data_IF_301206012604
#
_entry.id   IF_301206012604
#
_cell.length_a   1.000
_cell.length_b   1.000
_cell.length_c   1.000
_cell.angle_alpha   90.00
_cell.angle_beta   90.00
_cell.angle_gamma   90.00
#
_symmetry.space_group_name_H-M   'P 1'
#
loop_
_entity.id
_entity.type
_entity.pdbx_description
1 polymer ?
#
# COMPACT_ATOMS: atom_id res chain seq x y z
N UNK A 1 -11.88 -49.35 -30.70
CA UNK A 1 -10.85 -49.29 -29.94
C UNK A 1 -10.74 -47.61 -29.42
N UNK A 2 -10.56 -47.65 -28.02
CA UNK A 2 -10.33 -46.25 -27.41
C UNK A 2 -11.01 -45.50 -26.88
N UNK A 3 -11.41 -44.72 -25.99
CA UNK A 3 -12.06 -43.43 -25.78
C UNK A 3 -10.38 -42.23 -24.99
N UNK A 4 -10.19 -41.43 -24.59
CA UNK A 4 -11.10 -39.99 -24.26
C UNK A 4 -10.61 -38.94 -24.84
N UNK A 5 -10.77 -37.57 -24.93
CA UNK A 5 -10.91 -36.80 -23.63
C UNK A 5 -11.45 -35.45 -24.14
N UNK A 6 -11.71 -34.86 -23.09
CA UNK A 6 -12.56 -33.48 -22.44
C UNK A 6 -11.04 -32.21 -23.73
N UNK A 7 -12.02 -31.32 -23.97
CA UNK A 7 -11.62 -29.83 -22.90
C UNK A 7 -13.28 -29.18 -24.13
N UNK A 8 -13.79 -28.43 -23.85
CA UNK A 8 -14.85 -27.13 -24.70
C UNK A 8 -14.36 -25.94 -24.49
N UNK A 9 -14.81 -25.20 -25.55
CA UNK A 9 -15.57 -23.88 -25.95
C UNK A 9 -14.09 -22.77 -25.81
N UNK A 10 -13.86 -22.31 -27.07
CA UNK A 10 -13.67 -21.08 -27.35
C UNK A 10 -14.48 -19.72 -26.66
N UNK A 11 -13.91 -19.17 -25.86
CA UNK A 11 -14.70 -17.68 -25.74
C UNK A 11 -13.78 -16.53 -26.57
N UNK A 12 -14.88 -15.52 -26.65
CA UNK A 12 -14.78 -14.19 -27.43
C UNK A 12 -14.26 -13.11 -27.10
N UNK A 13 -13.67 -12.12 -28.28
CA UNK A 13 -13.43 -10.53 -28.24
C UNK A 13 -14.13 -10.38 -27.10
N UNK A 14 -13.15 -8.92 -26.93
CA UNK A 14 -13.16 -7.32 -27.48
C UNK A 14 -13.68 -6.37 -26.01
N UNK A 15 -12.79 -5.66 -25.91
CA UNK A 15 -12.99 -3.96 -25.61
C UNK A 15 -13.30 -3.46 -24.11
N UNK A 16 -12.66 -2.43 -23.47
CA UNK A 16 -12.70 -1.06 -22.73
C UNK A 16 -13.18 -1.24 -21.42
N UNK A 17 -12.40 -0.33 -20.76
CA UNK A 17 -12.46 0.64 -19.59
C UNK A 17 -10.86 0.22 -18.56
N UNK A 18 -10.28 1.55 -18.16
CA UNK A 18 -9.89 1.52 -16.94
C UNK A 18 -10.77 0.94 -15.75
N UNK A 19 -10.26 0.23 -15.22
CA UNK A 19 -10.76 -1.02 -13.77
C UNK A 19 -9.80 -0.31 -12.83
N UNK A 20 -10.18 0.53 -11.63
CA UNK A 20 -10.14 0.64 -10.55
C UNK A 20 -9.89 -0.53 -9.58
N UNK A 21 -8.87 -0.54 -9.00
CA UNK A 21 -9.05 -1.90 -7.74
C UNK A 21 -10.09 -1.13 -6.45
N UNK A 22 -11.31 -0.52 -6.54
CA UNK A 22 -12.16 -0.38 -6.12
C UNK A 22 -11.43 -1.33 -4.34
N UNK A 23 -11.01 -0.58 -3.81
CA UNK A 23 -10.97 -0.81 -2.16
C UNK A 23 -12.15 -0.25 -1.76
N UNK A 24 -13.67 -0.40 -1.86
CA UNK A 24 -14.80 -0.59 -1.37
C UNK A 24 -14.93 0.21 0.24
N UNK A 25 -15.31 1.32 0.59
CA UNK A 25 -15.18 1.86 1.96
C UNK A 25 -15.81 1.16 2.44
N UNK A 26 -15.41 0.56 3.70
CA UNK A 26 -16.39 0.73 5.59
C UNK A 26 -16.53 1.95 5.65
N UNK A 27 -17.40 2.95 5.57
CA UNK A 27 -17.74 3.70 6.81
C UNK A 27 -17.60 3.39 8.26
N UNK A 28 -16.86 3.82 9.06
CA UNK A 28 -16.22 3.34 10.86
C UNK A 28 -15.07 2.30 10.60
N UNK A 29 -13.96 2.87 10.84
CA UNK A 29 -13.28 2.55 11.86
C UNK A 29 -12.52 1.18 12.07
N UNK A 30 -12.01 0.55 10.68
CA UNK A 30 -10.51 -0.35 11.34
C UNK A 30 -10.11 -0.20 10.20
N UNK A 31 -8.79 0.65 10.64
CA UNK A 31 -7.74 1.12 9.73
C UNK A 31 -6.95 -0.09 9.62
N UNK A 32 -6.73 -1.23 8.30
CA UNK A 32 -6.30 -1.75 7.57
C UNK A 32 -4.73 -1.92 7.40
N UNK A 33 -4.07 -2.72 8.20
CA UNK A 33 -2.56 -2.42 8.97
C UNK A 33 -2.23 -2.74 7.62
N UNK A 34 -1.64 -2.29 6.55
CA UNK A 34 -1.13 -3.10 5.48
C UNK A 34 0.65 -3.00 5.95
N UNK A 35 1.20 -4.25 5.41
CA UNK A 35 2.80 -4.55 5.28
C UNK A 35 3.46 -4.11 4.13
N UNK A 36 4.31 -2.76 4.04
CA UNK A 36 4.91 -2.88 2.96
C UNK A 36 6.36 -2.51 2.91
N UNK A 37 7.07 -3.09 2.05
CA UNK A 37 8.15 -3.07 2.25
C UNK A 37 9.33 -3.22 3.28
N UNK A 38 8.27 -4.11 4.62
CA UNK A 38 9.12 -4.48 5.83
C UNK A 38 8.81 -3.25 7.13
N UNK A 39 7.75 -2.40 6.56
CA UNK A 39 7.09 -1.45 7.50
C UNK A 39 5.77 -1.77 7.66
N UNK A 40 4.96 -1.24 8.80
CA UNK A 40 3.55 -1.73 9.37
C UNK A 40 3.47 -0.10 9.17
N UNK A 41 2.72 0.15 8.28
CA UNK A 41 2.06 1.75 7.91
C UNK A 41 0.64 1.50 8.35
N UNK A 42 0.71 2.66 8.81
CA UNK A 42 -1.01 3.20 9.43
C UNK A 42 -1.15 4.44 8.81
N UNK A 43 -2.16 4.79 8.02
CA UNK A 43 -3.05 6.25 8.01
C UNK A 43 -3.28 7.00 9.51
N UNK A 44 -2.26 8.03 9.36
CA UNK A 44 -2.52 8.90 10.64
C UNK A 44 -3.08 10.38 10.11
N UNK A 45 -3.74 10.93 10.99
CA UNK A 45 -3.81 12.69 10.64
C UNK A 45 -2.92 13.20 11.61
N UNK A 46 -1.93 14.02 10.86
CA UNK A 46 -1.09 14.64 12.06
C UNK A 46 -1.03 16.47 12.32
N UNK A 47 -0.76 16.37 13.65
CA UNK A 47 -1.43 17.68 14.16
C UNK A 47 -0.40 18.92 13.78
N UNK A 48 1.01 18.44 13.10
CA UNK A 48 1.96 19.12 12.57
C UNK A 48 1.99 19.25 11.13
N UNK A 49 2.45 20.47 10.85
CA UNK A 49 3.18 19.62 9.30
C UNK A 49 4.38 19.21 9.42
N UNK A 50 4.13 17.81 8.60
CA UNK A 50 5.06 16.66 8.67
C UNK A 50 5.53 16.72 6.85
N UNK A 51 7.01 16.30 6.68
CA UNK A 51 7.24 15.64 5.35
C UNK A 51 7.62 14.32 5.28
N UNK A 52 7.27 13.98 4.35
CA UNK A 52 7.63 12.64 3.28
C UNK A 52 8.78 12.42 3.46
N UNK A 53 9.34 11.02 4.16
CA UNK A 53 11.41 10.93 3.93
C UNK A 53 11.17 10.36 2.48
N UNK A 54 10.54 10.09 1.78
CA UNK A 54 11.02 9.08 0.41
C UNK A 54 10.95 10.69 -0.27
N UNK A 55 9.94 11.38 -0.81
CA UNK A 55 10.13 12.80 -1.43
C UNK A 55 10.31 13.76 -1.36
N UNK A 56 10.89 14.17 0.43
CA UNK A 56 10.83 15.43 0.95
C UNK A 56 9.86 16.72 1.04
N UNK A 57 8.62 16.04 0.43
CA UNK A 57 7.36 17.07 0.38
C UNK A 57 6.46 17.26 1.43
N UNK A 58 5.93 17.94 1.73
CA UNK A 58 4.50 18.22 2.70
C UNK A 58 3.91 17.10 2.42
N UNK A 59 3.28 16.68 3.66
CA UNK A 59 2.03 16.02 3.55
C UNK A 59 0.57 16.45 3.48
N UNK A 60 -0.13 16.63 2.39
CA UNK A 60 -1.20 17.41 2.50
C UNK A 60 -2.38 16.01 2.26
N UNK A 61 -4.05 16.67 2.63
CA UNK A 61 -4.69 16.50 2.95
C UNK A 61 -5.84 17.50 2.49
N UNK A 62 -7.31 16.31 2.59
CA UNK A 62 -8.46 17.51 2.79
C UNK A 62 -8.55 18.24 4.04
N UNK A 63 -8.78 17.48 4.94
CA UNK A 63 -9.32 17.42 6.33
C UNK A 63 -7.74 17.84 7.05
N UNK A 64 -6.66 18.31 6.36
CA UNK A 64 -5.46 18.37 7.11
C UNK A 64 -4.22 17.65 7.00
N UNK A 65 -3.09 17.90 7.39
CA UNK A 65 -1.93 16.59 7.00
C UNK A 65 -2.22 15.77 7.70
N UNK A 66 -2.19 14.56 6.50
CA UNK A 66 -2.44 13.29 6.86
C UNK A 66 -1.50 12.70 5.76
N UNK A 67 -1.09 11.40 6.68
CA UNK A 67 0.34 10.51 5.92
C UNK A 67 0.50 9.23 6.13
N UNK A 68 0.79 8.51 5.80
CA UNK A 68 1.21 6.59 6.37
C UNK A 68 2.28 6.82 7.17
N UNK A 69 2.09 6.48 8.34
CA UNK A 69 3.06 6.03 9.45
C UNK A 69 3.75 5.06 9.56
N UNK A 70 5.02 4.49 9.70
CA UNK A 70 5.20 3.31 10.14
C UNK A 70 5.25 3.41 11.53
N UNK A 71 4.48 2.16 12.31
CA UNK A 71 4.10 2.42 13.71
C UNK A 71 5.78 1.50 14.40
N UNK A 72 6.73 1.42 13.47
CA UNK A 72 7.83 0.80 14.31
C UNK A 72 9.09 1.77 14.11
N UNK A 73 9.37 2.39 13.12
CA UNK A 73 10.68 3.22 12.77
C UNK A 73 10.13 4.71 12.80
N UNK A 74 8.66 5.02 12.45
CA UNK A 74 8.27 6.21 12.66
C UNK A 74 8.86 7.09 11.39
N UNK A 75 8.61 5.92 9.92
CA UNK A 75 8.99 6.52 8.99
C UNK A 75 7.25 7.03 8.49
N UNK A 76 7.68 8.13 7.84
CA UNK A 76 6.64 9.16 7.14
C UNK A 76 6.64 8.95 6.02
N UNK A 77 5.57 8.60 4.80
CA UNK A 77 5.53 8.60 4.00
C UNK A 77 3.89 9.42 3.11
N UNK A 78 3.55 9.49 2.06
CA UNK A 78 2.79 9.78 1.62
C UNK A 78 1.79 8.46 1.04
N UNK A 79 1.06 8.03 0.75
CA UNK A 79 0.16 6.53 0.36
C UNK A 79 0.43 6.45 -1.35
N UNK A 80 0.98 7.28 -1.84
CA UNK A 80 1.68 6.97 -2.78
C UNK A 80 3.31 6.58 -2.95
N UNK A 81 3.68 7.21 -2.03
CA UNK A 81 5.20 6.72 -2.18
C UNK A 81 5.79 5.31 -1.33
N UNK A 82 4.83 4.99 -0.32
CA UNK A 82 5.09 3.60 0.22
C UNK A 82 5.36 2.57 -0.21
N UNK A 83 4.84 2.45 -1.57
CA UNK A 83 4.89 1.48 -2.87
C UNK A 83 6.44 1.12 -3.33
N UNK A 84 6.77 2.70 -3.03
CA UNK A 84 8.31 3.77 -3.84
C UNK A 84 9.51 3.13 -2.29
N UNK A 85 9.04 2.99 -1.35
CA UNK A 85 10.18 3.17 -0.31
C UNK A 85 10.70 1.70 -0.35
N UNK A 86 12.10 2.03 -1.11
CA UNK A 86 13.17 0.73 -0.69
C UNK A 86 14.17 0.66 0.63
N UNK A 87 13.76 1.90 1.13
CA UNK A 87 14.40 1.70 2.55
C UNK A 87 14.23 0.75 3.77
N UNK A 88 15.05 0.23 4.19
CA UNK A 88 14.89 -1.28 5.33
C UNK A 88 14.01 -0.66 6.53
N UNK A 89 13.67 -1.17 7.02
CA UNK A 89 13.14 -1.03 8.54
C UNK A 89 14.07 -1.03 9.81
N UNK A 90 14.02 -0.30 10.98
CA UNK A 90 14.79 -0.52 11.59
C UNK A 90 14.88 -1.32 12.70
N UNK A 91 13.80 -1.80 12.60
CA UNK A 91 13.63 -3.32 13.32
C UNK A 91 13.94 -4.27 12.83
N UNK A 92 14.52 -4.88 11.53
CA UNK A 92 15.00 -5.62 10.84
C UNK A 92 16.52 -5.19 11.20
N UNK A 93 17.57 -3.96 11.37
CA UNK A 93 18.21 -3.47 11.81
C UNK A 93 19.43 -4.50 12.76
N UNK A 94 18.97 -4.92 13.85
CA UNK A 94 19.64 -5.92 14.76
C UNK A 94 20.08 -7.33 14.15
N UNK A 95 19.62 -8.00 13.48
CA UNK A 95 19.76 -9.30 12.80
C UNK A 95 20.61 -9.24 11.56
N UNK A 96 20.57 -8.44 11.18
CA UNK A 96 21.33 -8.16 9.76
C UNK A 96 22.98 -7.71 9.82
N UNK A 97 23.48 -7.82 10.80
CA UNK A 97 24.76 -7.56 11.05
C UNK A 97 25.69 -8.87 12.01
N UNK A 98 25.50 -9.68 11.28
CA UNK A 98 26.93 -11.04 12.07
C UNK A 98 27.93 -11.15 11.19
#
# INVERSE_FOLDING_TARGET
AAKPTELVSTLEVESTTDTDTQSSSPRVGTAAKGWFQGHAFIKKNLHKPATCHHCCDLLWGILGTTGMICEICNFLAHEKCIRQVVSPCTCIIPFLIQ
#
